data_IF_116927074645
#
_entry.id   IF_116927074645
#
_cell.length_a   1.000
_cell.length_b   1.000
_cell.length_c   1.000
_cell.angle_alpha   90.00
_cell.angle_beta   90.00
_cell.angle_gamma   90.00
#
_symmetry.space_group_name_H-M   'P 1'
#
loop_
_entity.id
_entity.type
_entity.pdbx_description
1 polymer ?
#
# COMPACT_ATOMS: atom_id res chain seq x y z
N UNK A 1 -22.38 -7.09 10.14
CA UNK A 1 -20.83 -7.77 9.48
C UNK A 1 -19.90 -7.13 9.70
N UNK A 2 -18.87 -5.76 9.48
CA UNK A 2 -18.00 -5.28 10.08
C UNK A 2 -17.67 -4.08 11.51
N UNK A 3 -17.86 -3.89 12.82
CA UNK A 3 -18.37 -3.35 13.60
C UNK A 3 -17.10 -2.42 13.43
N UNK A 4 -16.20 -2.56 12.77
CA UNK A 4 -15.27 -1.18 13.09
C UNK A 4 -15.39 -0.76 11.99
N UNK A 5 -16.11 -0.82 10.61
CA UNK A 5 -15.94 -0.32 9.48
C UNK A 5 -14.50 -0.04 8.61
N UNK A 6 -14.10 -1.14 9.21
CA UNK A 6 -12.73 -0.87 8.50
C UNK A 6 -12.63 -1.51 6.62
N UNK A 7 -11.77 -1.41 6.27
CA UNK A 7 -11.84 -1.66 4.24
C UNK A 7 -10.45 -2.19 4.46
N UNK A 8 -10.05 -3.70 3.79
CA UNK A 8 -11.29 -4.18 3.28
C UNK A 8 -11.49 -5.15 4.12
N UNK A 9 -13.04 -5.57 3.70
CA UNK A 9 -13.92 -6.64 4.51
C UNK A 9 -14.29 -8.00 3.33
N UNK A 10 -13.51 -9.39 3.71
CA UNK A 10 -14.07 -10.39 3.18
C UNK A 10 -15.12 -11.42 3.97
N UNK A 11 -16.06 -11.46 3.21
CA UNK A 11 -17.29 -12.96 3.78
C UNK A 11 -17.15 -14.03 3.03
N UNK A 12 -16.95 -15.17 2.78
CA UNK A 12 -16.69 -16.27 2.92
C UNK A 12 -17.76 -17.23 3.92
N UNK A 13 -19.21 -17.78 3.37
CA UNK A 13 -20.13 -18.19 4.15
C UNK A 13 -20.29 -17.25 5.34
N UNK A 14 -20.27 -18.14 6.76
CA UNK A 14 -19.82 -17.12 7.74
C UNK A 14 -19.61 -16.82 8.06
N UNK A 15 -18.03 -16.82 7.31
CA UNK A 15 -17.21 -15.91 8.08
C UNK A 15 -16.82 -13.95 7.88
N UNK A 16 -16.74 -13.40 8.86
CA UNK A 16 -16.18 -12.27 8.35
C UNK A 16 -14.27 -12.02 8.69
N UNK A 17 -13.85 -11.81 7.66
CA UNK A 17 -12.53 -11.69 7.94
C UNK A 17 -12.25 -9.85 7.54
N UNK A 18 -11.36 -9.69 8.42
CA UNK A 18 -10.96 -8.39 8.44
C UNK A 18 -8.89 -8.18 8.62
N UNK A 19 -9.18 -6.84 8.02
CA UNK A 19 -7.10 -7.10 8.24
C UNK A 19 -6.57 -7.76 6.76
N UNK A 20 -6.22 -6.76 6.36
CA UNK A 20 -5.55 -7.12 4.17
C UNK A 20 -4.75 -8.32 4.60
N UNK A 21 -3.50 -8.29 5.73
CA UNK A 21 -2.24 -9.46 5.23
C UNK A 21 -2.98 -11.07 5.90
N UNK A 22 -3.78 -11.07 7.24
CA UNK A 22 -4.46 -11.92 7.49
C UNK A 22 -5.32 -12.29 6.47
N UNK A 23 -6.15 -11.80 5.84
CA UNK A 23 -7.24 -12.22 4.88
C UNK A 23 -6.46 -12.66 3.66
N UNK A 24 -5.29 -12.06 2.95
CA UNK A 24 -4.26 -12.54 1.68
C UNK A 24 -3.91 -13.79 1.83
N UNK A 25 -3.42 -14.01 3.56
CA UNK A 25 -3.06 -15.38 3.77
C UNK A 25 -4.29 -16.79 3.94
N UNK A 26 -5.07 -15.97 4.22
CA UNK A 26 -6.66 -17.08 4.46
C UNK A 26 -7.08 -17.31 2.84
N UNK A 27 -6.60 -16.40 1.69
CA UNK A 27 -7.51 -16.18 0.75
C UNK A 27 -6.62 -17.64 -0.06
N UNK A 28 -5.38 -17.47 0.02
CA UNK A 28 -4.06 -18.63 -0.47
C UNK A 28 -4.27 -20.13 0.10
N UNK A 29 -4.54 -20.25 1.59
CA UNK A 29 -4.45 -21.16 2.15
C UNK A 29 -5.88 -21.56 1.46
N UNK A 30 -7.25 -21.54 1.30
CA UNK A 30 -8.51 -21.63 1.32
C UNK A 30 -9.44 -21.92 -0.18
N UNK A 31 -8.86 -21.19 -1.19
CA UNK A 31 -8.91 -20.98 -2.55
C UNK A 31 -8.09 -21.53 -3.10
N UNK A 32 -8.16 -22.40 -4.43
CA UNK A 32 -7.60 -23.27 -5.60
C UNK A 32 -6.26 -21.59 -6.27
N UNK A 33 -5.51 -22.30 -6.45
CA UNK A 33 -4.56 -21.15 -7.17
C UNK A 33 -3.20 -21.47 -6.90
N UNK A 34 -2.54 -20.61 -8.04
CA UNK A 34 -0.66 -20.63 -7.40
C UNK A 34 -0.45 -20.07 -5.61
N UNK A 35 0.20 -21.05 -5.35
CA UNK A 35 0.20 -20.66 -3.78
C UNK A 35 0.99 -19.50 -3.65
N UNK A 36 1.32 -18.59 -3.29
CA UNK A 36 1.74 -17.50 -2.64
C UNK A 36 2.68 -17.45 -1.43
N UNK A 37 2.26 -18.55 -0.63
CA UNK A 37 3.01 -18.69 0.96
C UNK A 37 3.83 -19.85 1.15
N UNK A 38 5.28 -19.82 1.02
CA UNK A 38 5.73 -21.23 0.08
C UNK A 38 5.53 -22.37 1.80
N UNK A 39 5.80 -23.13 1.76
CA UNK A 39 5.99 -24.32 2.38
C UNK A 39 6.66 -24.57 3.18
N UNK A 40 7.80 -24.61 3.19
CA UNK A 40 8.83 -24.43 3.89
C UNK A 40 8.98 -23.31 5.22
N UNK A 41 9.10 -23.69 6.13
CA UNK A 41 8.94 -22.88 7.54
C UNK A 41 9.58 -21.41 7.56
N UNK A 42 11.09 -21.49 7.14
CA UNK A 42 11.89 -20.42 7.39
C UNK A 42 11.37 -19.37 6.26
N UNK A 43 11.29 -20.29 4.70
CA UNK A 43 10.39 -19.15 3.70
C UNK A 43 9.38 -18.31 4.10
N UNK A 44 8.27 -19.21 4.53
CA UNK A 44 7.29 -18.63 5.37
C UNK A 44 7.31 -17.68 6.47
N UNK A 45 8.53 -17.71 7.13
CA UNK A 45 8.97 -16.68 8.03
C UNK A 45 9.12 -15.14 7.32
N UNK A 46 10.43 -15.35 6.65
CA UNK A 46 10.90 -14.60 5.75
C UNK A 46 9.88 -13.31 4.91
N UNK A 47 8.60 -14.41 4.32
CA UNK A 47 7.33 -13.55 3.65
C UNK A 47 6.60 -12.61 4.78
N UNK A 48 6.14 -13.42 5.91
CA UNK A 48 5.64 -12.50 6.99
C UNK A 48 6.50 -11.47 7.79
N UNK A 49 7.47 -11.78 7.69
CA UNK A 49 8.47 -10.55 8.63
C UNK A 49 8.23 -9.72 7.12
N UNK A 50 8.52 -9.40 6.14
CA UNK A 50 8.06 -8.57 5.09
C UNK A 50 7.35 -8.04 4.85
N UNK A 51 5.33 -8.61 4.97
CA UNK A 51 4.28 -7.98 5.28
C UNK A 51 4.26 -7.42 6.48
N UNK A 52 4.98 -7.55 7.53
CA UNK A 52 4.70 -6.80 9.07
C UNK A 52 5.61 -5.84 9.20
N UNK A 53 7.10 -5.55 8.12
CA UNK A 53 7.60 -4.32 8.16
C UNK A 53 6.76 -3.66 6.62
N UNK A 54 6.15 -4.01 6.51
CA UNK A 54 4.97 -3.38 4.81
C UNK A 54 4.08 -2.53 5.78
N UNK A 55 3.09 -3.80 6.81
CA UNK A 55 2.24 -2.81 7.32
C UNK A 55 3.01 -1.63 8.58
N UNK A 56 3.94 -1.85 8.87
CA UNK A 56 4.75 -0.65 9.78
C UNK A 56 4.80 0.58 9.00
N UNK A 57 5.15 0.19 8.23
CA UNK A 57 5.91 1.58 6.78
C UNK A 57 4.74 1.95 5.88
N UNK A 58 3.55 1.71 6.32
CA UNK A 58 2.04 2.14 5.55
C UNK A 58 1.67 3.10 6.47
N UNK A 59 1.88 3.04 7.82
CA UNK A 59 1.56 4.14 8.76
C UNK A 59 1.81 4.88 8.44
N UNK A 60 3.15 5.76 7.77
CA UNK A 60 4.06 6.85 7.22
C UNK A 60 3.76 7.65 6.00
N UNK A 61 3.32 6.32 5.24
CA UNK A 61 2.86 6.48 3.98
C UNK A 61 1.33 6.84 4.04
N UNK A 62 0.08 6.86 4.75
CA UNK A 62 -1.07 6.81 5.66
C UNK A 62 -0.91 8.54 5.62
N UNK A 63 0.19 9.47 6.36
CA UNK A 63 0.08 10.52 6.65
C UNK A 63 0.24 11.45 5.54
N UNK A 64 1.21 10.41 3.88
CA UNK A 64 1.44 11.49 2.85
C UNK A 64 -0.08 11.31 2.30
N UNK A 65 -0.90 10.21 2.10
CA UNK A 65 -1.82 9.67 1.24
C UNK A 65 -3.42 10.87 1.97
N UNK A 66 -2.79 11.00 3.11
CA UNK A 66 -3.90 12.11 3.76
C UNK A 66 -3.60 13.73 2.98
N UNK A 67 -2.24 13.86 3.08
CA UNK A 67 -2.36 15.30 2.98
C UNK A 67 -2.07 15.61 1.66
N UNK A 68 -1.71 14.95 0.52
CA UNK A 68 -1.35 14.93 -0.70
C UNK A 68 -2.92 14.41 -1.32
N UNK A 69 -3.29 13.77 -1.15
CA UNK A 69 -5.23 12.84 -2.07
C UNK A 69 -6.21 13.52 -1.14
N UNK A 70 -6.52 12.53 0.14
CA UNK A 70 -7.74 13.11 0.92
C UNK A 70 -8.04 14.14 1.51
N UNK A 71 -6.94 15.02 2.06
CA UNK A 71 -7.10 15.76 2.51
C UNK A 71 -7.81 17.15 1.86
N UNK A 72 -7.20 17.38 0.45
CA UNK A 72 -7.80 18.15 -0.55
C UNK A 72 -9.45 17.64 -1.15
N UNK A 73 -9.50 16.42 -1.15
CA UNK A 73 -10.72 15.88 -1.79
C UNK A 73 -11.89 16.19 -0.83
N UNK A 74 -11.86 16.00 0.72
CA UNK A 74 -12.40 16.39 1.88
C UNK A 74 -12.43 18.08 1.94
N UNK A 75 -11.59 18.56 1.62
CA UNK A 75 -12.10 20.55 1.74
C UNK A 75 -12.56 20.54 0.55
N UNK A 76 -12.89 20.03 -0.41
CA UNK A 76 -14.24 20.13 -1.47
C UNK A 76 -15.58 20.33 -1.21
N UNK A 77 -15.78 19.82 0.13
CA UNK A 77 -17.14 19.14 1.19
C UNK A 77 -17.30 20.32 1.74
N UNK A 78 -18.31 20.74 2.23
CA UNK A 78 -18.93 21.33 3.40
C UNK A 78 -18.95 21.16 4.99
N UNK A 79 -18.68 21.39 5.67
CA UNK A 79 -18.36 21.28 6.81
C UNK A 79 -19.71 20.58 7.35
N UNK A 80 -20.64 20.23 7.30
CA UNK A 80 -21.75 19.65 7.45
C UNK A 80 -21.69 18.56 6.68
N UNK A 81 -21.40 17.96 5.78
CA UNK A 81 -21.15 17.01 4.95
C UNK A 81 -19.75 16.22 5.48
N UNK A 82 -19.07 17.00 5.77
CA UNK A 82 -17.43 16.18 6.52
C UNK A 82 -18.03 15.45 8.02
N UNK A 83 -19.17 16.21 8.52
CA UNK A 83 -19.25 15.57 9.76
C UNK A 83 -20.39 14.91 9.57
N UNK A 84 -20.86 14.73 9.12
CA UNK A 84 -22.26 13.60 8.80
C UNK A 84 -21.33 11.95 8.58
N UNK A 85 -20.38 12.79 7.28
CA UNK A 85 -19.41 11.59 7.33
C UNK A 85 -18.34 11.03 8.01
N UNK A 86 -17.57 11.54 8.72
CA UNK A 86 -16.88 11.64 9.49
C UNK A 86 -17.81 10.78 10.58
N UNK A 87 -19.30 10.83 11.40
CA UNK A 87 -20.01 10.40 12.42
C UNK A 87 -20.27 9.25 12.35
N UNK A 88 -20.19 8.77 11.11
CA UNK A 88 -20.64 7.14 10.94
C UNK A 88 -19.54 6.38 10.51
N UNK A 89 -18.59 7.15 10.94
CA UNK A 89 -17.24 6.14 11.40
C UNK A 89 -17.48 5.33 12.62
N UNK A 90 -17.58 3.91 12.95
CA UNK A 90 -17.86 2.97 14.28
C UNK A 90 -16.91 3.65 15.29
N UNK A 91 -15.04 3.76 14.73
CA UNK A 91 -14.77 3.68 16.07
C UNK A 91 -14.03 5.12 16.26
N UNK A 92 -14.02 5.54 17.20
CA UNK A 92 -13.91 6.86 17.85
C UNK A 92 -12.45 7.26 17.34
N UNK A 93 -11.64 6.63 17.95
CA UNK A 93 -10.21 6.90 17.31
C UNK A 93 -10.05 7.21 15.97
N UNK A 94 -10.80 6.70 14.87
CA UNK A 94 -11.04 6.90 13.45
C UNK A 94 -11.30 8.02 13.49
N UNK A 95 -12.74 7.96 13.74
CA UNK A 95 -13.17 9.58 13.94
C UNK A 95 -12.04 11.06 14.03
N UNK A 96 -11.26 10.32 15.28
CA UNK A 96 -10.65 11.71 15.49
C UNK A 96 -9.31 12.20 14.66
N UNK A 97 -8.78 10.57 14.27
CA UNK A 97 -7.82 10.93 13.42
C UNK A 97 -8.27 11.85 11.63
N UNK A 98 -9.99 11.22 11.22
CA UNK A 98 -10.49 11.30 10.06
C UNK A 98 -10.59 13.25 10.11
N UNK A 99 -10.93 13.11 11.17
CA UNK A 99 -11.34 14.58 11.60
C UNK A 99 -9.83 15.59 11.67
N UNK A 100 -8.95 15.25 12.37
CA UNK A 100 -7.59 15.91 12.59
C UNK A 100 -7.07 15.91 10.87
N UNK A 101 -7.52 14.78 9.58
CA UNK A 101 -6.64 14.70 8.62
C UNK A 101 -7.73 15.82 7.60
N UNK A 102 -9.11 15.70 8.26
CA UNK A 102 -9.85 16.63 7.05
C UNK A 102 -9.56 18.49 7.00
N UNK A 103 -9.43 18.28 8.54
CA UNK A 103 -8.53 19.78 8.68
C UNK A 103 -7.01 20.47 8.59
N UNK A 104 -6.46 19.37 7.69
CA UNK A 104 -5.18 19.49 6.97
C UNK A 104 -3.99 20.12 8.00
N UNK A 105 -4.37 19.30 9.32
CA UNK A 105 -3.27 19.27 10.43
C UNK A 105 -1.82 19.28 10.72
N UNK A 106 -1.11 18.76 9.42
CA UNK A 106 -0.05 17.71 9.75
C UNK A 106 1.14 19.15 9.66
N UNK A 107 2.27 19.18 10.15
CA UNK A 107 2.89 20.41 10.28
C UNK A 107 3.56 20.09 9.00
N UNK A 108 4.92 20.60 8.80
CA UNK A 108 6.08 20.34 7.62
C UNK A 108 6.76 19.00 8.43
N UNK A 109 7.55 19.43 9.68
CA UNK A 109 8.11 18.30 10.39
C UNK A 109 7.18 16.85 10.25
N UNK A 110 6.16 16.69 10.41
CA UNK A 110 5.27 15.74 10.48
C UNK A 110 5.52 14.91 9.08
N UNK A 111 5.63 15.55 7.93
CA UNK A 111 5.27 14.95 6.45
C UNK A 111 6.64 15.16 6.43
N UNK A 112 7.82 15.55 6.75
CA UNK A 112 8.95 15.30 6.52
C UNK A 112 9.70 13.88 6.76
N UNK A 113 9.07 13.92 8.09
CA UNK A 113 9.41 12.84 9.33
C UNK A 113 8.81 11.30 8.67
N UNK A 114 7.26 11.69 7.92
CA UNK A 114 6.55 10.68 7.33
C UNK A 114 7.54 10.56 5.73
N UNK A 115 8.45 11.73 5.29
CA UNK A 115 9.02 11.38 4.04
C UNK A 115 10.01 10.01 3.91
N UNK A 116 10.61 11.15 5.01
CA UNK A 116 12.04 10.37 5.21
C UNK A 116 11.87 8.49 5.97
N UNK A 117 10.73 8.24 7.00
CA UNK A 117 10.18 6.74 6.62
C UNK A 117 10.39 6.16 5.70
N UNK A 118 8.89 6.97 4.89
CA UNK A 118 8.99 6.57 3.52
C UNK A 118 9.99 5.92 2.69
N UNK A 119 11.19 6.84 2.73
CA UNK A 119 12.28 6.52 1.93
C UNK A 119 13.06 5.74 2.39
N UNK A 120 13.09 5.44 3.96
CA UNK A 120 13.81 4.32 4.30
C UNK A 120 13.47 3.44 3.84
N UNK A 121 12.14 3.12 3.94
CA UNK A 121 11.67 2.19 3.37
C UNK A 121 12.03 1.44 2.02
N UNK A 122 11.81 2.13 1.39
CA UNK A 122 12.41 2.27 -0.34
C UNK A 122 13.71 2.10 -0.75
N UNK A 123 14.50 2.45 0.43
CA UNK A 123 15.82 1.95 0.36
C UNK A 123 16.16 0.63 0.75
N UNK A 124 15.28 0.24 2.07
CA UNK A 124 15.46 -1.08 1.90
C UNK A 124 15.16 -2.18 1.50
N UNK A 125 13.85 -2.09 0.49
CA UNK A 125 13.04 -2.55 -0.72
C UNK A 125 14.24 -2.68 -1.81
N UNK A 126 14.83 -1.86 -1.84
CA UNK A 126 15.94 -1.70 -3.43
C UNK A 126 17.14 -2.43 -2.85
N UNK A 127 17.75 -2.18 -1.52
CA UNK A 127 18.39 -3.44 -1.36
C UNK A 127 18.56 -4.78 -0.97
N UNK A 128 17.61 -5.18 -0.81
CA UNK A 128 16.68 -6.74 -0.78
C UNK A 128 16.71 -7.06 -2.29
N UNK A 129 16.31 -6.09 -3.04
CA UNK A 129 15.94 -6.22 -4.47
C UNK A 129 17.07 -6.20 -5.63
N UNK A 130 18.28 -5.86 -4.89
CA UNK A 130 19.73 -6.08 -5.69
C UNK A 130 20.09 -7.37 -5.35
N UNK A 131 19.50 -8.32 -4.51
CA UNK A 131 20.40 -9.61 -4.24
C UNK A 131 19.14 -10.89 -4.93
N UNK A 132 17.86 -10.70 -4.89
CA UNK A 132 17.06 -11.24 -5.21
C UNK A 132 15.65 -10.59 -5.79
N UNK A 133 15.36 -11.55 -6.76
CA UNK A 133 14.27 -10.80 -7.81
C UNK A 133 12.93 -10.34 -6.79
N UNK A 134 12.44 -11.29 -5.78
CA UNK A 134 11.71 -10.90 -4.93
C UNK A 134 11.93 -10.48 -3.41
N UNK A 135 10.87 -9.43 -2.73
CA UNK A 135 11.31 -9.21 -1.29
C UNK A 135 11.54 -10.54 -0.22
N UNK A 136 11.37 -11.56 -0.43
CA UNK A 136 11.14 -12.93 0.36
C UNK A 136 12.08 -14.04 -0.19
N UNK A 137 12.48 -13.58 -1.48
CA UNK A 137 13.81 -14.74 -2.48
C UNK A 137 13.87 -14.68 -3.83
N UNK A 138 13.58 -15.92 -4.16
CA UNK A 138 13.62 -16.16 -6.01
C UNK A 138 12.34 -16.38 -6.77
N UNK A 139 11.37 -16.43 -5.67
CA UNK A 139 9.69 -16.57 -6.28
C UNK A 139 8.89 -15.26 -5.59
N UNK A 140 7.97 -15.37 -6.86
CA UNK A 140 6.96 -14.13 -5.64
C UNK A 140 6.00 -14.89 -5.19
N UNK A 141 6.02 -14.19 -3.82
CA UNK A 141 5.23 -14.19 -2.82
C UNK A 141 3.75 -13.22 -2.18
N UNK A 142 3.52 -13.07 -1.17
CA UNK A 142 2.86 -12.22 -0.41
C UNK A 142 3.14 -11.35 0.19
N UNK A 143 4.72 -11.63 -0.03
CA UNK A 143 5.26 -10.40 0.62
C UNK A 143 5.54 -8.99 -0.76
N UNK A 144 5.86 -9.82 -2.09
CA UNK A 144 5.68 -8.91 -3.06
C UNK A 144 4.63 -8.64 -3.15
N UNK A 145 2.89 -9.02 -3.05
CA UNK A 145 1.65 -8.91 -3.45
C UNK A 145 1.65 -7.92 -1.87
N UNK A 146 1.71 -7.63 -0.30
CA UNK A 146 1.20 -6.65 -0.02
C UNK A 146 2.04 -4.95 0.07
N UNK A 147 3.47 -5.49 -0.60
CA UNK A 147 4.71 -4.57 -0.31
C UNK A 147 3.65 -3.62 -1.82
N UNK A 148 3.57 -4.31 -2.76
CA UNK A 148 3.23 -3.22 -4.50
C UNK A 148 1.97 -3.31 -4.01
N UNK A 149 0.52 -3.23 -3.37
CA UNK A 149 -0.63 -3.02 -3.08
C UNK A 149 -0.58 -1.99 -2.20
N UNK A 150 0.93 -1.37 -1.22
CA UNK A 150 0.93 -0.28 -0.62
C UNK A 150 1.71 0.94 -1.13
N UNK A 151 2.78 -0.04 -1.87
CA UNK A 151 4.18 1.32 -2.22
C UNK A 151 3.88 1.05 -4.26
N UNK A 152 3.30 0.77 -4.58
CA UNK A 152 3.56 0.78 -5.99
C UNK A 152 3.38 2.61 -6.29
N UNK A 153 3.08 3.38 -5.75
CA UNK A 153 3.16 4.91 -6.01
C UNK A 153 4.18 5.54 -5.55
N UNK A 154 4.59 4.99 -4.99
CA UNK A 154 6.04 5.65 -4.30
C UNK A 154 6.98 6.81 -5.07
N UNK A 155 7.41 6.48 -6.46
CA UNK A 155 8.08 7.59 -7.35
C UNK A 155 7.22 8.98 -7.51
N UNK A 156 6.04 8.74 -7.08
CA UNK A 156 5.45 10.00 -7.50
C UNK A 156 4.49 10.74 -6.26
N UNK A 157 5.21 9.68 -4.75
CA UNK A 157 4.73 10.65 -3.76
C UNK A 157 6.09 10.70 -2.68
N UNK A 158 6.73 10.31 -3.07
CA UNK A 158 8.50 10.78 -3.04
C UNK A 158 9.90 10.41 -3.78
N UNK A 159 9.36 11.33 -4.84
CA UNK A 159 10.36 10.79 -5.69
C UNK A 159 11.83 11.22 -5.79
N UNK A 160 11.93 11.97 -4.27
CA UNK A 160 13.25 12.39 -4.52
C UNK A 160 14.27 11.13 -3.46
N UNK A 161 13.07 10.23 -3.05
CA UNK A 161 13.97 9.09 -2.82
C UNK A 161 13.35 7.54 -3.43
N UNK A 162 11.91 7.62 -4.16
CA UNK A 162 12.00 6.50 -5.01
C UNK A 162 12.33 7.03 -6.68
N UNK A 163 13.79 7.08 -6.94
CA UNK A 163 14.17 7.30 -8.11
C UNK A 163 15.22 6.02 -9.31
N UNK A 164 15.30 6.56 -10.35
CA UNK A 164 16.82 5.61 -10.88
C UNK A 164 17.89 5.70 -10.40
N UNK A 165 18.26 6.72 -9.61
CA UNK A 165 19.51 7.41 -8.96
C UNK A 165 19.52 6.11 -7.78
N UNK A 166 18.69 6.19 -6.60
CA UNK A 166 18.57 6.05 -5.69
C UNK A 166 18.14 4.52 -5.11
N UNK A 167 16.95 4.36 -5.87
CA UNK A 167 16.38 2.94 -6.07
C UNK A 167 16.21 2.20 -7.76
N UNK A 168 17.15 1.60 -8.02
CA UNK A 168 16.88 1.19 -9.37
C UNK A 168 16.37 -0.22 -9.67
N UNK A 169 16.65 -0.71 -8.23
CA UNK A 169 16.26 -2.13 -8.17
C UNK A 169 14.92 -2.42 -7.81
N UNK A 170 14.15 -1.28 -6.76
CA UNK A 170 13.09 -1.31 -6.83
C UNK A 170 12.19 -0.67 -7.48
N UNK A 171 12.95 -0.16 -8.86
CA UNK A 171 11.47 0.52 -9.83
C UNK A 171 11.57 -0.76 -10.68
N UNK A 172 13.05 -1.76 -10.67
CA UNK A 172 12.75 -2.65 -11.96
C UNK A 172 12.23 -3.19 -11.28
N UNK A 173 11.83 -3.96 -10.01
CA UNK A 173 10.56 -4.90 -9.16
C UNK A 173 9.39 -4.76 -9.64
N UNK A 174 9.20 -2.78 -9.70
CA UNK A 174 7.88 -2.07 -9.71
C UNK A 174 7.20 -2.68 -11.56
N UNK A 175 8.11 -2.03 -12.22
CA UNK A 175 8.16 -2.44 -13.53
C UNK A 175 7.73 -3.82 -13.45
N UNK A 176 8.25 -5.04 -13.35
CA UNK A 176 7.60 -6.42 -13.20
C UNK A 176 6.26 -6.60 -12.28
N UNK A 177 6.26 -5.62 -11.23
CA UNK A 177 5.06 -5.86 -10.67
C UNK A 177 3.95 -5.58 -11.41
N UNK A 178 4.29 -4.09 -11.97
CA UNK A 178 3.19 -3.67 -12.85
C UNK A 178 2.68 -4.55 -14.53
N UNK A 179 3.32 -5.49 -14.86
CA UNK A 179 3.11 -6.01 -15.96
C UNK A 179 2.87 -7.27 -15.25
N UNK A 180 2.71 -7.78 -14.50
CA UNK A 180 1.77 -8.81 -13.85
C UNK A 180 -0.06 -8.83 -14.39
N UNK A 181 -0.38 -9.83 -15.16
CA UNK A 181 -1.51 -9.87 -15.57
C UNK A 181 -2.59 -9.60 -14.45
N UNK A 182 -2.26 -10.54 -13.20
CA UNK A 182 -3.53 -9.63 -12.22
C UNK A 182 -3.52 -8.31 -11.61
N UNK A 183 -2.11 -7.46 -12.05
CA UNK A 183 -1.78 -6.00 -12.15
C UNK A 183 -2.46 -5.20 -13.12
N UNK A 184 -2.35 -5.73 -14.34
CA UNK A 184 -2.58 -5.31 -15.36
C UNK A 184 -4.67 -4.92 -15.22
N UNK A 185 -5.46 -6.20 -15.35
CA UNK A 185 -6.66 -6.24 -14.96
C UNK A 185 -7.35 -5.23 -13.82
N UNK A 186 -6.58 -4.94 -12.62
CA UNK A 186 -6.99 -4.51 -11.52
C UNK A 186 -6.83 -2.99 -12.06
N UNK A 187 -5.17 -2.65 -12.83
CA UNK A 187 -5.74 -0.86 -12.99
C UNK A 187 -6.61 -0.77 -13.93
N UNK A 188 -6.72 -1.39 -15.34
CA UNK A 188 -7.89 -2.04 -15.91
C UNK A 188 -9.60 -1.48 -15.22
N UNK A 189 -9.27 -2.25 -14.23
CA UNK A 189 -10.73 -2.62 -13.99
C UNK A 189 -11.62 -1.15 -12.75
N UNK A 190 -9.96 -0.30 -12.26
CA UNK A 190 -10.19 0.72 -11.55
C UNK A 190 -10.10 2.75 -12.28
N UNK A 191 -10.92 3.08 -12.31
CA UNK A 191 -10.59 3.95 -13.06
C UNK A 191 -10.00 5.14 -12.32
N UNK A 192 -9.93 5.37 -11.21
CA UNK A 192 -9.12 6.21 -10.58
C UNK A 192 -7.82 5.61 -10.30
N UNK A 193 -7.51 4.51 -10.06
CA UNK A 193 -6.37 3.41 -10.02
C UNK A 193 -5.74 3.77 -11.14
N UNK A 194 -6.09 3.38 -12.10
CA UNK A 194 -5.64 3.65 -14.03
C UNK A 194 -5.67 4.16 -14.41
N UNK A 195 -6.01 5.55 -14.11
CA UNK A 195 -5.47 7.12 -14.47
C UNK A 195 -4.47 7.47 -13.37
N UNK A 196 -4.50 7.10 -12.63
CA UNK A 196 -2.92 7.09 -11.54
C UNK A 196 -1.65 6.33 -12.50
N UNK A 197 -1.88 4.94 -12.84
CA UNK A 197 -0.99 4.12 -12.98
C UNK A 197 -0.43 5.23 -14.37
N UNK A 198 -1.30 5.45 -15.18
CA UNK A 198 -0.80 5.52 -16.32
C UNK A 198 -0.02 6.92 -16.20
N UNK A 199 0.29 7.47 -15.27
CA UNK A 199 1.28 8.93 -15.00
C UNK A 199 2.52 8.09 -14.73
N UNK A 200 2.20 6.85 -14.15
CA UNK A 200 3.39 6.22 -13.28
C UNK A 200 4.48 5.53 -14.77
N UNK A 201 3.23 4.96 -15.65
CA UNK A 201 4.10 4.18 -16.89
C UNK A 201 4.72 5.60 -18.01
N UNK A 202 4.54 6.37 -17.55
CA UNK A 202 5.67 7.42 -18.38
C UNK A 202 6.91 7.93 -17.79
N UNK A 203 6.75 7.99 -16.29
CA UNK A 203 7.82 7.81 -15.00
C UNK A 203 9.19 6.32 -14.96
N UNK A 204 8.15 5.45 -15.41
CA UNK A 204 8.99 4.37 -15.34
C UNK A 204 9.39 4.03 -16.83
N UNK A 205 8.89 4.53 -17.84
CA UNK A 205 9.77 4.34 -19.47
C UNK A 205 10.67 5.35 -19.74
N UNK A 206 10.79 6.90 -18.66
CA UNK A 206 11.49 7.60 -18.73
C UNK A 206 13.22 6.86 -18.10
N UNK A 207 12.63 6.27 -16.86
CA UNK A 207 14.12 5.29 -16.34
C UNK A 207 14.37 5.17 -16.68
N UNK A 208 14.44 4.34 -18.23
CA UNK A 208 15.06 2.89 -19.06
C UNK A 208 16.21 3.58 -19.70
#
# INVERSE_FOLDING_TARGET
MNPAGTVPTLVHGKRVLTESTPMCEYIDAVFDGPKLMPADPAARYRVREWCRRTDMAAAALSVLGWHSFLGPMLKQKSEEELDRLIARIPLKERRIAWSAAAKSTFTEEQLDDARAKVGAWAAEMNRQLARTPYLAGETYTLADLVAFANFWGLPRTVPEYANAERTPHYLSWLRHMHARPASIRLFQASRSLGQMALGLGAELQEAA
#
